data_IF_295568233548
#
_entry.id   IF_295568233548
#
_cell.length_a   1.000
_cell.length_b   1.000
_cell.length_c   1.000
_cell.angle_alpha   90.00
_cell.angle_beta   90.00
_cell.angle_gamma   90.00
#
_symmetry.space_group_name_H-M   'P 1'
#
loop_
_entity.id
_entity.type
_entity.pdbx_description
1 polymer ?
#
# COMPACT_ATOMS: atom_id res chain seq x y z
N UNK A 1 13.44 6.05 5.53
CA UNK A 1 12.59 5.32 6.24
C UNK A 1 12.51 5.40 7.37
N UNK A 2 13.52 5.79 8.19
CA UNK A 2 13.92 5.67 9.71
C UNK A 2 13.08 7.17 10.35
N UNK A 3 12.31 7.95 9.59
CA UNK A 3 11.04 8.68 10.05
C UNK A 3 9.69 8.11 10.35
N UNK A 4 9.30 7.04 8.80
CA UNK A 4 7.99 6.53 9.33
C UNK A 4 8.11 5.32 10.40
N UNK A 5 9.32 4.89 10.33
CA UNK A 5 9.11 3.86 11.83
C UNK A 5 9.53 4.47 12.82
N UNK A 6 10.32 6.06 13.30
CA UNK A 6 10.17 6.54 14.23
C UNK A 6 8.37 6.94 14.73
N UNK A 7 7.55 7.62 13.79
CA UNK A 7 6.54 8.10 13.62
C UNK A 7 5.75 6.85 14.06
N UNK A 8 5.52 5.75 13.29
CA UNK A 8 5.16 4.56 13.95
C UNK A 8 5.16 3.89 15.47
N UNK A 9 6.28 4.41 16.11
CA UNK A 9 6.69 3.57 17.03
C UNK A 9 5.76 4.83 17.94
N UNK A 10 6.18 6.01 17.79
CA UNK A 10 5.10 6.78 18.91
C UNK A 10 3.38 7.02 18.37
N UNK A 11 3.17 5.97 17.23
CA UNK A 11 1.57 5.46 17.33
C UNK A 11 1.73 4.23 18.13
N UNK A 12 2.94 3.87 18.50
CA UNK A 12 2.83 2.12 19.35
C UNK A 12 2.46 0.82 18.55
N UNK A 13 3.10 1.24 17.11
CA UNK A 13 3.05 0.39 16.12
C UNK A 13 4.81 -0.04 15.86
N UNK A 14 5.03 -1.28 15.35
CA UNK A 14 6.38 -1.78 14.95
C UNK A 14 6.24 -2.49 13.83
N UNK A 15 7.07 -1.65 12.94
CA UNK A 15 6.99 -1.99 11.19
C UNK A 15 8.14 -2.60 10.68
N UNK A 16 7.96 -3.82 10.17
CA UNK A 16 8.93 -4.67 9.91
C UNK A 16 8.74 -4.83 8.13
N UNK A 17 9.99 -4.56 7.50
CA UNK A 17 9.95 -4.88 5.92
C UNK A 17 10.81 -6.11 5.98
N UNK A 18 10.06 -7.15 5.69
CA UNK A 18 10.74 -8.62 5.09
C UNK A 18 10.98 -9.00 3.36
N UNK A 19 12.13 -9.57 2.89
CA UNK A 19 12.23 -9.34 1.51
C UNK A 19 12.41 -10.53 1.18
N UNK A 20 11.56 -11.36 -0.05
CA UNK A 20 12.78 -12.52 -0.91
C UNK A 20 12.50 -12.17 -2.24
N UNK A 21 13.89 -11.87 -2.50
CA UNK A 21 13.98 -12.01 -3.98
C UNK A 21 12.88 -10.47 -4.55
N UNK A 22 12.24 -10.26 -5.63
CA UNK A 22 11.40 -9.46 -5.57
C UNK A 22 10.38 -8.94 -5.04
N UNK A 23 10.26 -10.07 -4.37
CA UNK A 23 8.86 -9.97 -3.03
C UNK A 23 8.90 -9.02 -2.03
N UNK A 24 7.81 -8.34 -1.60
CA UNK A 24 8.31 -8.21 -0.05
C UNK A 24 6.72 -8.42 0.75
N UNK A 25 7.07 -8.33 1.97
CA UNK A 25 6.09 -7.80 3.06
C UNK A 25 6.37 -6.57 3.86
N UNK A 26 5.42 -6.52 4.82
CA UNK A 26 5.72 -5.36 5.34
C UNK A 26 4.62 -5.50 6.74
N UNK A 27 4.80 -5.62 8.11
CA UNK A 27 3.81 -6.41 8.43
C UNK A 27 4.01 -5.15 9.59
N UNK A 28 2.76 -4.88 10.78
CA UNK A 28 2.51 -3.61 11.25
C UNK A 28 2.30 -4.58 12.65
N UNK A 29 2.82 -4.34 13.45
CA UNK A 29 2.89 -5.02 15.15
C UNK A 29 2.38 -3.72 16.06
N UNK A 30 1.42 -4.71 17.31
CA UNK A 30 1.40 -3.61 18.30
C UNK A 30 2.21 -4.00 18.95
N UNK A 31 3.31 -2.56 19.90
CA UNK A 31 3.91 -2.77 20.63
C UNK A 31 3.62 -3.27 22.03
N UNK A 32 2.51 -2.78 21.99
CA UNK A 32 1.87 -3.02 23.26
C UNK A 32 1.17 -5.09 23.87
N UNK A 33 0.53 -5.33 22.64
CA UNK A 33 0.23 -6.41 22.74
C UNK A 33 1.07 -7.52 21.82
N UNK A 34 2.00 -7.38 21.26
CA UNK A 34 3.19 -7.58 19.96
C UNK A 34 2.22 -8.45 19.04
N UNK A 35 1.10 -8.05 18.61
CA UNK A 35 -0.05 -9.21 17.86
C UNK A 35 -0.04 -8.43 16.48
N UNK A 36 -0.09 -8.73 15.58
CA UNK A 36 0.32 -8.09 14.11
C UNK A 36 -1.50 -7.54 13.79
N UNK A 37 -1.66 -6.10 13.78
CA UNK A 37 -2.60 -5.38 13.69
C UNK A 37 -2.89 -5.19 11.79
N UNK A 38 -1.69 -5.69 11.06
CA UNK A 38 -2.07 -5.78 9.45
C UNK A 38 -0.56 -6.14 8.82
N UNK A 39 -0.88 -6.28 7.68
CA UNK A 39 0.25 -6.43 6.45
C UNK A 39 -0.29 -5.78 5.16
N UNK A 40 1.09 -5.59 4.45
CA UNK A 40 1.16 -5.06 2.98
C UNK A 40 1.66 -6.20 1.98
N UNK A 41 1.51 -6.97 1.22
CA UNK A 41 2.37 -7.38 0.38
C UNK A 41 2.66 -7.08 -0.81
N UNK A 42 3.88 -7.21 -1.98
CA UNK A 42 3.73 -6.96 -3.25
C UNK A 42 5.07 -7.16 -3.84
N UNK A 43 5.39 -6.69 -4.96
CA UNK A 43 6.28 -7.21 -6.01
C UNK A 43 7.10 -5.98 -6.22
N UNK A 44 8.29 -6.42 -6.72
CA UNK A 44 9.12 -5.22 -7.63
C UNK A 44 9.63 -5.93 -9.06
N UNK A 45 8.55 -5.65 -9.93
CA UNK A 45 8.59 -6.10 -11.58
C UNK A 45 9.24 -5.05 -12.43
N UNK A 46 10.24 -5.72 -13.00
CA UNK A 46 11.08 -5.64 -14.07
C UNK A 46 10.27 -5.35 -15.38
N UNK A 47 10.03 -4.56 -15.72
CA UNK A 47 9.69 -4.31 -17.30
C UNK A 47 10.32 -2.73 -18.36
N UNK A 48 10.48 -3.19 -19.36
CA UNK A 48 10.60 -2.22 -20.67
C UNK A 48 10.47 -0.75 -20.11
N UNK A 49 11.35 -0.19 -19.73
CA UNK A 49 10.92 1.42 -18.81
C UNK A 49 11.34 1.51 -17.64
N UNK A 50 11.58 0.23 -16.80
CA UNK A 50 12.09 0.81 -15.26
C UNK A 50 11.67 -0.63 -14.25
N UNK A 51 11.88 0.25 -13.07
CA UNK A 51 11.16 -0.97 -12.28
C UNK A 51 9.90 -0.16 -11.67
N UNK A 52 9.02 -0.87 -11.48
CA UNK A 52 7.50 -1.15 -10.93
C UNK A 52 7.13 -1.01 -9.71
N UNK A 53 6.65 -0.91 -8.74
CA UNK A 53 6.44 -0.94 -7.40
C UNK A 53 4.97 -1.47 -7.58
N UNK A 54 4.76 -2.95 -7.38
CA UNK A 54 3.11 -3.48 -7.49
C UNK A 54 2.78 -3.89 -6.22
N UNK A 55 2.11 -3.68 -5.22
CA UNK A 55 1.01 -3.51 -4.17
C UNK A 55 -0.08 -4.47 -4.71
N UNK A 56 0.13 -5.86 -3.98
CA UNK A 56 -0.61 -6.63 -4.44
C UNK A 56 -1.59 -6.52 -3.65
N UNK A 57 -1.44 -7.21 -1.89
CA UNK A 57 -2.72 -7.08 -0.83
C UNK A 57 -2.14 -6.16 0.37
N UNK A 58 -3.24 -5.45 1.12
CA UNK A 58 -3.08 -4.79 2.64
C UNK A 58 -4.35 -5.18 2.78
N UNK A 59 -4.18 -6.08 3.96
CA UNK A 59 -4.86 -6.67 4.66
C UNK A 59 -4.95 -6.44 6.52
N UNK A 60 -5.94 -5.90 6.98
CA UNK A 60 -5.57 -5.18 8.37
C UNK A 60 -6.64 -6.44 9.08
N UNK A 61 -6.00 -6.59 10.56
CA UNK A 61 -6.26 -7.79 11.12
C UNK A 61 -7.73 -7.12 11.92
N UNK A 62 -8.79 -8.10 12.38
CA UNK A 62 -9.75 -8.06 13.42
C UNK A 62 -9.03 -6.95 14.64
N UNK A 63 -7.82 -7.15 14.79
CA UNK A 63 -7.69 -6.39 16.26
C UNK A 63 -7.70 -5.27 16.11
N UNK A 64 -7.58 -5.01 15.18
CA UNK A 64 -7.05 -3.14 14.92
C UNK A 64 -8.77 -2.29 14.72
N UNK A 65 -9.40 -3.27 14.49
CA UNK A 65 -11.11 -2.67 14.95
C UNK A 65 -11.37 -2.31 16.44
N UNK A 66 -10.61 -2.83 17.71
CA UNK A 66 -11.08 -2.82 18.72
C UNK A 66 -10.06 -1.42 19.25
N UNK A 67 -8.94 -1.30 18.57
CA UNK A 67 -8.39 0.45 19.13
C UNK A 67 -8.95 1.56 18.05
N UNK A 68 -8.24 1.66 19.68
CA UNK A 68 -8.79 3.78 19.40
C UNK A 68 -8.00 4.51 18.10
N UNK A 69 -7.83 3.77 17.24
CA UNK A 69 -7.29 3.67 15.94
C UNK A 69 -7.62 3.96 14.50
N UNK A 70 -7.46 4.79 13.90
CA UNK A 70 -8.25 4.26 12.35
C UNK A 70 -7.56 2.92 11.53
N UNK A 71 -8.22 2.63 11.42
CA UNK A 71 -7.98 1.16 10.04
C UNK A 71 -6.70 1.88 9.31
N UNK A 72 -7.72 3.16 8.10
CA UNK A 72 -7.01 4.01 7.36
C UNK A 72 -5.68 4.68 7.73
N UNK A 73 -5.20 4.68 9.36
CA UNK A 73 -3.90 4.93 10.26
C UNK A 73 -3.32 4.10 9.93
N UNK A 74 -3.45 2.85 10.08
CA UNK A 74 -1.98 1.95 9.92
C UNK A 74 -2.04 1.62 8.58
N UNK A 75 -2.83 1.64 7.48
CA UNK A 75 -3.02 1.38 6.41
C UNK A 75 -2.40 2.20 5.64
N UNK A 76 -1.90 3.44 6.15
CA UNK A 76 -1.24 4.86 5.87
C UNK A 76 0.55 4.45 6.09
N UNK A 77 0.49 3.85 7.57
CA UNK A 77 1.98 3.34 7.72
C UNK A 77 2.23 2.56 6.95
N UNK A 78 1.97 1.27 7.01
CA UNK A 78 2.00 0.27 5.68
C UNK A 78 2.31 0.50 4.05
N UNK A 79 1.41 1.50 3.79
CA UNK A 79 1.48 1.95 2.42
C UNK A 79 2.69 3.35 2.10
N UNK A 80 2.94 3.84 3.04
CA UNK A 80 4.30 4.45 3.44
C UNK A 80 5.45 4.17 3.30
N UNK A 81 5.08 2.81 3.90
CA UNK A 81 6.46 2.37 4.11
C UNK A 81 7.43 1.35 2.42
N UNK A 82 5.85 0.88 1.91
CA UNK A 82 5.58 0.20 0.56
C UNK A 82 5.95 1.06 -0.25
N UNK A 83 6.02 2.49 -0.14
CA UNK A 83 6.07 3.54 -1.03
C UNK A 83 7.56 3.60 -0.98
N UNK A 84 8.24 4.02 0.27
CA UNK A 84 9.34 4.64 0.54
C UNK A 84 10.62 2.98 0.36
N UNK A 85 9.95 1.85 0.36
CA UNK A 85 10.91 0.98 0.02
C UNK A 85 11.02 0.35 -1.79
N UNK A 86 10.26 0.78 -2.21
CA UNK A 86 9.78 0.85 -4.27
C UNK A 86 10.53 1.92 -4.11
N UNK A 87 10.54 3.03 -3.90
CA UNK A 87 11.37 4.10 -3.94
C UNK A 87 12.82 3.89 -3.84
N UNK A 88 13.08 3.48 -2.46
CA UNK A 88 14.40 2.97 -2.25
C UNK A 88 15.21 1.85 -3.58
N UNK A 89 14.07 1.13 -4.17
CA UNK A 89 14.67 -0.34 -5.42
C UNK A 89 14.79 0.51 -6.50
N UNK A 90 14.23 2.04 -6.83
CA UNK A 90 14.48 2.99 -7.89
C UNK A 90 13.22 2.31 -8.43
N UNK A 91 12.50 2.57 -8.20
CA UNK A 91 10.95 2.40 -8.78
C UNK A 91 10.42 3.69 -9.26
N UNK A 92 9.85 3.88 -10.32
CA UNK A 92 9.67 5.43 -11.20
C UNK A 92 7.82 5.09 -10.50
N UNK A 93 7.38 4.00 -10.88
CA UNK A 93 6.30 4.21 -10.62
C UNK A 93 5.82 3.01 -9.95
N UNK A 94 4.33 2.94 -9.00
CA UNK A 94 3.81 2.06 -8.12
C UNK A 94 2.36 2.21 -8.57
N UNK A 95 1.68 0.48 -8.36
CA UNK A 95 0.69 0.22 -9.19
C UNK A 95 -0.18 -0.70 -7.92
N UNK A 96 -1.53 0.14 -7.57
CA UNK A 96 -2.34 -1.23 -6.81
C UNK A 96 -3.62 -1.48 -7.35
N UNK A 97 -4.52 -2.57 -7.08
CA UNK A 97 -5.71 -2.27 -6.82
C UNK A 97 -6.93 -2.21 -6.05
N UNK A 98 -7.53 -0.66 -6.15
CA UNK A 98 -8.76 -0.84 -5.30
C UNK A 98 -9.63 -1.77 -5.55
N UNK A 99 -9.65 -2.74 -4.93
CA UNK A 99 -10.44 -4.05 -5.12
C UNK A 99 -12.02 -3.40 -5.14
N UNK A 100 -12.96 -3.59 -5.55
CA UNK A 100 -14.38 -3.96 -5.33
C UNK A 100 -15.30 -5.38 -4.75
N UNK A 101 -15.21 -5.56 -4.05
CA UNK A 101 -15.61 -6.61 -2.67
C UNK A 101 -17.26 -5.69 -2.71
N UNK A 102 -17.74 -4.74 -2.09
CA UNK A 102 -18.31 -4.07 -2.48
C UNK A 102 -18.35 -2.09 -2.79
N UNK A 103 -19.47 -1.94 -3.04
CA UNK A 103 -19.61 -0.65 -4.07
C UNK A 103 -19.06 0.25 -2.87
N UNK A 104 -19.78 0.41 -1.94
CA UNK A 104 -19.45 1.40 -0.65
C UNK A 104 -17.98 1.05 -0.31
N UNK A 105 -17.07 0.42 0.09
CA UNK A 105 -15.86 -0.17 0.32
C UNK A 105 -15.17 0.55 -0.48
N UNK A 106 -15.48 -0.27 -2.01
CA UNK A 106 -14.38 0.44 -2.85
C UNK A 106 -14.79 1.98 -3.25
N UNK A 107 -15.86 2.68 -2.95
CA UNK A 107 -15.51 3.77 -3.12
C UNK A 107 -14.59 4.54 -1.98
N UNK A 108 -14.62 3.89 -0.88
CA UNK A 108 -13.86 4.50 -0.01
C UNK A 108 -12.38 4.29 -0.13
N UNK A 109 -12.10 3.28 -0.85
CA UNK A 109 -10.47 3.30 -1.34
C UNK A 109 -9.99 3.51 -2.22
N UNK A 110 -10.52 3.97 -2.87
CA UNK A 110 -10.41 4.61 -4.21
C UNK A 110 -10.47 6.26 -3.82
N UNK A 111 -10.96 6.92 -3.24
CA UNK A 111 -10.83 8.02 -2.54
C UNK A 111 -9.68 8.36 -1.17
N UNK A 112 -9.54 7.17 -1.29
CA UNK A 112 -8.16 7.20 0.11
C UNK A 112 -7.26 7.18 -0.73
N UNK A 113 -7.01 6.66 -1.81
CA UNK A 113 -5.89 6.17 -2.84
C UNK A 113 -5.48 7.64 -3.58
N UNK A 114 -6.84 8.31 -4.08
CA UNK A 114 -6.55 9.34 -4.74
C UNK A 114 -6.16 10.65 -3.77
N UNK A 115 -6.86 10.84 -2.59
CA UNK A 115 -5.79 11.92 -1.34
C UNK A 115 -4.64 11.04 -1.01
N UNK A 116 -4.38 10.06 -1.20
CA UNK A 116 -3.00 9.65 -1.07
C UNK A 116 -2.24 10.28 -2.47
N UNK A 117 -2.26 10.04 -3.49
CA UNK A 117 -1.73 10.50 -4.79
C UNK A 117 -1.78 9.75 -6.19
N UNK A 118 -2.62 8.42 -5.80
CA UNK A 118 -2.76 7.88 -7.01
C UNK A 118 -4.10 8.17 -7.75
N UNK A 119 -3.85 8.17 -9.21
CA UNK A 119 -4.82 7.99 -10.04
C UNK A 119 -5.38 7.24 -10.50
N UNK A 120 -6.20 7.31 -10.82
CA UNK A 120 -7.43 6.28 -11.79
C UNK A 120 -7.30 5.95 -12.50
N UNK A 121 -6.85 4.34 -13.11
CA UNK A 121 -6.28 4.62 -15.05
C UNK A 121 -7.38 3.71 -15.53
N UNK A 122 -7.33 2.60 -15.25
CA UNK A 122 -8.98 2.18 -15.50
C UNK A 122 -9.12 1.48 -14.78
N UNK A 123 -10.86 1.03 -15.09
CA UNK A 123 -11.45 -0.27 -14.32
C UNK A 123 -11.45 -1.67 -14.47
N UNK A 124 -10.70 -2.67 -14.09
CA UNK A 124 -10.77 -3.91 -14.29
C UNK A 124 -12.05 -4.71 -14.43
N UNK A 125 -12.77 -5.09 -15.24
CA UNK A 125 -14.06 -5.25 -15.54
C UNK A 125 -14.22 -7.04 -15.56
N UNK A 126 -13.10 -7.09 -16.04
CA UNK A 126 -13.01 -8.75 -16.80
C UNK A 126 -13.64 -8.82 -17.97
N UNK A 127 -13.98 -7.37 -18.99
CA UNK A 127 -14.59 -8.08 -20.21
C UNK A 127 -13.37 -8.09 -21.24
N UNK A 128 -12.17 -7.72 -21.14
CA UNK A 128 -10.94 -7.38 -21.60
C UNK A 128 -9.79 -8.60 -21.28
N UNK A 129 -9.01 -8.79 -22.53
CA UNK A 129 -7.68 -9.72 -22.64
C UNK A 129 -6.42 -9.11 -21.17
N UNK A 130 -7.28 -7.94 -21.20
CA UNK A 130 -6.03 -6.94 -20.03
C UNK A 130 -6.77 -6.97 -18.74
N UNK A 131 -7.91 -7.39 -18.68
CA UNK A 131 -8.50 -7.45 -17.10
C UNK A 131 -8.66 -8.74 -16.74
N UNK A 132 -8.29 -9.76 -17.57
CA UNK A 132 -7.74 -10.79 -17.59
C UNK A 132 -6.67 -11.27 -16.68
N UNK A 133 -5.52 -10.42 -17.20
CA UNK A 133 -4.29 -10.46 -16.58
C UNK A 133 -3.91 -9.99 -15.58
N UNK A 134 -4.83 -8.70 -15.50
CA UNK A 134 -4.51 -7.70 -14.04
C UNK A 134 -5.64 -8.52 -13.03
N UNK A 135 -6.91 -9.51 -13.64
CA UNK A 135 -7.02 -10.34 -12.72
C UNK A 135 -6.34 -11.90 -12.33
N UNK A 136 -5.48 -12.11 -12.84
CA UNK A 136 -4.60 -13.23 -12.31
C UNK A 136 -3.53 -12.50 -11.35
N UNK A 137 -3.26 -11.44 -11.56
CA UNK A 137 -2.37 -10.40 -10.82
C UNK A 137 -3.15 -10.30 -9.53
N UNK A 138 -4.01 -9.76 -9.55
CA UNK A 138 -4.67 -8.91 -8.14
C UNK A 138 -5.89 -9.77 -7.40
N UNK A 139 -6.69 -11.22 -8.72
CA UNK A 139 -7.57 -12.02 -7.91
C UNK A 139 -8.67 -11.18 -7.67
N UNK A 140 -8.90 -10.21 -8.46
CA UNK A 140 -10.40 -9.43 -8.65
C UNK A 140 -10.43 -8.57 -9.30
N UNK A 141 -11.85 -8.03 -9.07
CA UNK A 141 -12.88 -6.71 -10.11
C UNK A 141 -12.18 -5.33 -8.96
N UNK A 142 -11.61 -4.32 -9.57
CA UNK A 142 -11.23 -3.03 -8.88
C UNK A 142 -10.99 -2.20 -9.92
N UNK A 143 -10.47 -0.72 -9.54
CA UNK A 143 -10.29 0.29 -10.09
C UNK A 143 -8.69 0.14 -10.13
N UNK A 144 -7.70 -0.30 -11.23
CA UNK A 144 -6.29 0.16 -11.05
C UNK A 144 -5.79 1.70 -11.10
N UNK A 145 -4.77 1.70 -9.88
CA UNK A 145 -4.45 3.12 -9.52
C UNK A 145 -3.03 3.40 -9.46
N UNK A 146 -2.76 4.18 -10.28
CA UNK A 146 -0.83 4.56 -10.33
C UNK A 146 -0.76 5.17 -9.93
N UNK A 147 0.77 5.47 -9.37
CA UNK A 147 1.33 6.61 -9.29
C UNK A 147 2.80 6.88 -9.32
N UNK A 148 3.52 8.45 -9.78
CA UNK A 148 4.73 8.31 -9.57
C UNK A 148 5.61 8.42 -8.24
N UNK A 149 6.08 7.13 -7.66
CA UNK A 149 6.92 7.32 -6.37
C UNK A 149 7.61 8.79 -5.68
N UNK A 150 8.12 9.37 -6.91
CA UNK A 150 8.57 10.99 -6.45
C UNK A 150 7.50 11.74 -6.22
N UNK A 151 6.76 12.26 -6.84
CA UNK A 151 5.53 12.88 -6.36
C UNK A 151 5.32 12.34 -5.06
N UNK A 152 4.77 11.06 -5.08
CA UNK A 152 4.24 10.77 -3.44
C UNK A 152 5.33 10.91 -2.35
N UNK A 153 6.70 10.72 -2.86
CA UNK A 153 8.17 11.05 -1.57
C UNK A 153 7.76 12.42 -1.26
N UNK A 154 7.61 13.21 -1.96
CA UNK A 154 7.77 14.63 -2.19
C UNK A 154 6.42 15.04 -0.89
N UNK A 155 5.12 14.36 -1.50
CA UNK A 155 3.81 15.03 -1.01
C UNK A 155 4.15 14.14 0.57
N UNK A 156 4.38 13.36 0.69
CA UNK A 156 4.86 12.65 2.06
C UNK A 156 5.65 13.04 2.86
N UNK A 157 6.53 13.82 2.34
CA UNK A 157 7.81 14.16 3.15
C UNK A 157 7.59 15.10 4.75
N UNK A 158 6.47 16.04 4.16
CA UNK A 158 6.04 16.35 5.57
C UNK A 158 4.86 15.74 6.61
N UNK A 159 4.35 14.74 5.97
CA UNK A 159 3.78 13.77 6.67
C UNK A 159 4.21 13.46 7.94
N UNK A 160 5.33 12.61 8.05
CA UNK A 160 5.94 11.49 8.90
C UNK A 160 6.90 11.80 9.85
N UNK A 161 7.25 13.75 9.92
CA UNK A 161 8.11 14.17 10.41
C UNK A 161 7.86 13.76 11.57
N UNK A 162 8.50 13.58 12.66
CA UNK A 162 8.39 13.46 14.29
C UNK A 162 8.11 15.05 14.90
N UNK A 163 7.31 15.49 15.13
CA UNK A 163 6.75 16.52 15.84
C UNK A 163 7.37 17.00 17.30
#
# INVERSE_FOLDING_TARGET
>A
MAEIVESSRLQKLDLQLQRFGPFFRITAKSLESGRELGRAEGVIRFWFGGKILHVDSMKLERETIGMNKSIFGIGLFLGAMAIRFGYDCGCAKAELLAINDTHLYHSKLVRFYTRLGFKQVYEVGGGSLRDLSDMLVWGGVGTRMDANLEDLMIKWCSRFKPK
#
